data_IF_968666336472
#
_entry.id   IF_968666336472
#
_cell.length_a   1.000
_cell.length_b   1.000
_cell.length_c   1.000
_cell.angle_alpha   90.00
_cell.angle_beta   90.00
_cell.angle_gamma   90.00
#
_symmetry.space_group_name_H-M   'P 1'
#
loop_
_entity.id
_entity.type
_entity.pdbx_description
1 polymer ?
#
# COMPACT_ATOMS: atom_id res chain seq x y z
N UNK A 1 10.75 2.74 15.30
CA UNK A 1 12.45 2.50 15.71
C UNK A 1 12.81 1.45 16.42
N UNK A 2 12.19 1.53 17.58
CA UNK A 2 12.98 0.79 18.70
C UNK A 2 12.66 -1.11 18.07
N UNK A 3 11.34 -1.51 17.59
CA UNK A 3 11.87 -3.26 16.96
C UNK A 3 12.52 -3.57 15.77
N UNK A 4 13.34 -2.08 14.65
CA UNK A 4 14.36 -2.70 13.83
C UNK A 4 15.63 -2.65 14.73
N UNK A 5 15.68 -1.70 15.89
CA UNK A 5 16.75 -1.75 16.78
C UNK A 5 17.00 -3.17 17.07
N UNK A 6 15.81 -3.68 17.78
CA UNK A 6 15.99 -4.82 18.59
C UNK A 6 15.86 -6.29 17.57
N UNK A 7 16.21 -5.89 16.22
CA UNK A 7 16.32 -7.19 15.29
C UNK A 7 17.39 -6.43 14.40
N UNK A 8 18.22 -6.17 14.63
CA UNK A 8 19.49 -5.12 14.31
C UNK A 8 19.67 -4.63 12.91
N UNK A 9 18.29 -4.06 12.56
CA UNK A 9 18.36 -3.50 11.10
C UNK A 9 18.35 -2.28 11.25
N UNK A 10 19.06 -1.65 10.48
CA UNK A 10 19.30 -0.26 10.40
C UNK A 10 18.26 0.59 9.38
N UNK A 11 17.57 1.32 9.87
CA UNK A 11 16.18 2.12 9.35
C UNK A 11 17.16 3.11 8.85
N UNK A 12 18.33 3.54 8.90
CA UNK A 12 19.25 4.88 7.60
C UNK A 12 19.12 4.10 6.62
N UNK A 13 19.71 2.60 6.40
CA UNK A 13 20.06 1.99 5.00
C UNK A 13 18.29 1.30 4.00
N UNK A 14 17.49 1.40 5.21
CA UNK A 14 15.82 0.59 5.29
C UNK A 14 15.43 2.17 4.75
N UNK A 15 14.99 2.96 5.20
CA UNK A 15 14.09 4.46 4.38
C UNK A 15 14.97 5.46 4.32
N UNK A 16 16.53 5.52 4.62
CA UNK A 16 16.75 7.01 4.51
C UNK A 16 16.82 7.51 2.42
N UNK A 17 17.05 6.45 1.81
CA UNK A 17 16.91 6.79 0.78
C UNK A 17 15.58 7.38 0.33
N UNK A 18 14.68 6.55 0.20
CA UNK A 18 12.95 7.10 0.60
C UNK A 18 12.75 8.70 1.04
N UNK A 19 13.21 8.93 2.22
CA UNK A 19 13.15 10.26 2.89
C UNK A 19 14.19 11.48 2.11
N UNK A 20 14.61 10.86 2.01
CA UNK A 20 16.10 11.81 1.01
C UNK A 20 15.10 12.30 -0.05
N UNK A 21 14.19 11.34 -0.76
CA UNK A 21 13.58 11.69 -2.03
C UNK A 21 12.29 12.19 -2.06
N UNK A 22 11.56 11.80 -1.16
CA UNK A 22 10.16 12.70 -0.55
C UNK A 22 11.04 14.45 0.00
N UNK A 23 12.11 14.51 0.39
CA UNK A 23 12.49 16.05 0.84
C UNK A 23 12.96 16.66 -0.20
N UNK A 24 13.71 15.40 -1.40
CA UNK A 24 13.82 16.51 -2.68
C UNK A 24 12.80 17.15 -3.24
N UNK A 25 11.71 15.81 -3.54
CA UNK A 25 10.59 15.82 -4.43
C UNK A 25 9.63 17.13 -3.57
N UNK A 26 9.25 17.33 -2.77
CA UNK A 26 8.97 18.35 -1.67
C UNK A 26 9.69 19.96 -1.76
N UNK A 27 10.48 20.07 -2.09
CA UNK A 27 11.47 21.19 -2.83
C UNK A 27 11.85 21.70 -3.94
N UNK A 28 11.11 20.64 -4.89
CA UNK A 28 11.78 20.43 -6.45
C UNK A 28 10.20 20.54 -7.19
N UNK A 29 9.32 20.27 -6.65
CA UNK A 29 8.38 20.01 -7.24
C UNK A 29 7.01 20.76 -7.34
N UNK A 30 6.48 21.04 -7.92
CA UNK A 30 5.44 22.27 -8.32
C UNK A 30 4.13 21.65 -6.98
N UNK A 31 3.50 22.77 -6.14
CA UNK A 31 2.25 21.95 -5.04
C UNK A 31 1.70 20.99 -5.97
N UNK A 32 1.05 21.21 -7.10
CA UNK A 32 -0.12 20.73 -7.47
C UNK A 32 0.76 19.20 -8.51
N UNK A 33 1.64 18.60 -8.64
CA UNK A 33 2.85 17.57 -8.12
C UNK A 33 2.80 16.84 -6.99
N UNK A 34 3.28 17.89 -5.84
CA UNK A 34 3.31 17.13 -4.77
C UNK A 34 1.70 16.72 -4.45
N UNK A 35 0.91 16.98 -3.85
CA UNK A 35 -0.85 16.88 -4.24
C UNK A 35 -1.53 15.42 -5.32
N UNK A 36 -0.37 15.63 -7.01
CA UNK A 36 -0.67 14.27 -7.43
C UNK A 36 0.42 13.36 -6.55
N UNK A 37 1.06 13.49 -5.98
CA UNK A 37 1.98 12.47 -5.90
C UNK A 37 1.28 12.14 -4.30
N UNK A 38 0.79 12.85 -3.42
CA UNK A 38 -0.31 12.40 -2.24
C UNK A 38 -1.24 11.30 -2.94
N UNK A 39 -2.05 11.93 -3.83
CA UNK A 39 -3.31 11.07 -4.53
C UNK A 39 -2.88 9.93 -4.93
N UNK A 40 -1.69 9.39 -5.58
CA UNK A 40 -1.07 8.27 -5.69
C UNK A 40 -0.55 7.58 -4.57
N UNK A 41 0.00 8.02 -3.76
CA UNK A 41 0.49 7.37 -2.46
C UNK A 41 -1.06 6.21 -1.93
N UNK A 42 -2.10 7.50 -1.98
CA UNK A 42 -3.18 7.23 -1.04
C UNK A 42 -4.06 5.89 -1.57
N UNK A 43 -4.32 6.09 -3.07
CA UNK A 43 -4.76 4.85 -3.93
C UNK A 43 -3.89 3.49 -4.18
N UNK A 44 -2.61 3.84 -3.98
CA UNK A 44 -1.81 2.56 -4.07
C UNK A 44 -2.44 2.06 -2.62
N UNK A 45 -2.39 2.80 -0.91
CA UNK A 45 -2.50 2.13 0.40
C UNK A 45 -4.08 1.69 0.33
N UNK A 46 -5.03 2.39 -1.10
CA UNK A 46 -5.88 2.02 -0.81
C UNK A 46 -6.65 0.34 -1.27
N UNK A 47 -5.83 0.43 -2.55
CA UNK A 47 -5.40 -1.16 -3.47
C UNK A 47 -5.17 -1.90 -2.67
N UNK A 48 -3.76 -1.64 -1.86
CA UNK A 48 -3.25 -2.91 -0.56
C UNK A 48 -4.81 -3.07 0.56
N UNK A 49 -5.51 -2.33 0.90
CA UNK A 49 -6.27 -2.39 1.86
C UNK A 49 -7.24 -3.43 1.50
N UNK A 50 -8.03 -2.88 0.02
CA UNK A 50 -8.90 -3.71 -0.04
C UNK A 50 -8.57 -5.22 -0.16
N UNK A 51 -7.47 -5.52 -0.60
CA UNK A 51 -6.50 -7.08 -0.48
C UNK A 51 -6.52 -7.46 0.61
N UNK A 52 -6.04 -6.50 1.69
CA UNK A 52 -6.05 -7.04 2.75
C UNK A 52 -7.12 -7.64 3.71
N UNK A 53 -8.10 -6.59 3.52
CA UNK A 53 -9.93 -6.73 4.31
C UNK A 53 -10.44 -8.46 3.01
N UNK A 54 -10.05 -8.09 1.92
CA UNK A 54 -10.88 -9.43 1.36
C UNK A 54 -10.33 -11.08 1.62
N UNK A 55 -11.33 -12.19 1.68
CA UNK A 55 -10.92 -13.58 1.78
C UNK A 55 -10.07 -13.98 0.92
N UNK A 56 -9.32 -14.98 2.14
CA UNK A 56 -8.29 -15.44 1.50
C UNK A 56 -6.85 -14.42 1.68
N UNK A 57 -6.86 -13.61 2.20
CA UNK A 57 -5.68 -12.57 2.34
C UNK A 57 -4.64 -13.09 2.96
N UNK A 58 -3.55 -12.68 3.34
CA UNK A 58 -2.28 -12.90 3.57
C UNK A 58 -2.38 -12.83 5.04
N UNK A 59 -3.21 -11.74 5.73
CA UNK A 59 -3.44 -11.57 6.99
C UNK A 59 -4.39 -12.79 7.48
N UNK A 60 -5.01 -13.87 6.79
CA UNK A 60 -5.44 -15.30 7.52
C UNK A 60 -4.02 -16.02 8.28
N UNK A 61 -2.75 -16.02 7.75
CA UNK A 61 -2.22 -16.85 7.90
C UNK A 61 -0.50 -15.96 9.31
N UNK A 62 -1.11 -14.26 9.26
CA UNK A 62 -0.43 -13.56 9.75
C UNK A 62 -0.42 -13.81 11.30
N UNK A 63 0.41 -13.14 12.40
CA UNK A 63 0.45 -13.04 13.74
C UNK A 63 -1.35 -12.67 13.89
N UNK A 64 -2.30 -12.92 14.80
CA UNK A 64 -3.63 -12.58 15.14
C UNK A 64 -3.26 -10.75 15.78
N UNK A 65 -1.83 -10.35 16.14
CA UNK A 65 -2.11 -9.28 16.50
C UNK A 65 -2.08 -8.56 15.42
N UNK A 66 -0.69 -8.67 14.84
CA UNK A 66 -0.51 -7.65 13.50
C UNK A 66 -1.43 -7.78 12.65
N UNK A 67 -2.31 -9.05 12.33
CA UNK A 67 -3.35 -9.31 11.85
C UNK A 67 -4.44 -8.43 11.83
N UNK A 68 -4.63 -8.08 12.97
CA UNK A 68 -5.37 -7.11 13.84
C UNK A 68 -5.12 -5.64 13.29
N UNK A 69 -3.89 -5.57 13.80
CA UNK A 69 -3.27 -3.57 13.58
C UNK A 69 -3.99 -3.94 11.89
N UNK A 70 -2.74 -4.34 10.97
CA UNK A 70 -3.06 -4.32 9.61
C UNK A 70 -4.84 -4.27 9.17
N UNK A 71 -5.81 -4.84 9.35
CA UNK A 71 -7.51 -4.75 9.23
C UNK A 71 -7.47 -3.13 9.59
N UNK A 72 -7.53 -2.86 10.82
CA UNK A 72 -8.13 -1.66 11.14
C UNK A 72 -7.23 -0.77 10.51
N UNK A 73 -5.93 -0.39 10.24
CA UNK A 73 -5.31 0.74 9.49
C UNK A 73 -5.75 0.12 7.86
N UNK A 74 -6.16 -0.64 7.10
CA UNK A 74 -6.21 -0.86 6.08
C UNK A 74 -8.22 -0.30 6.08
N UNK A 75 -8.85 -0.31 6.99
CA UNK A 75 -9.98 0.15 7.00
C UNK A 75 -10.12 1.94 7.04
N UNK A 76 -9.02 2.40 7.97
CA UNK A 76 -8.87 3.84 8.11
C UNK A 76 -8.67 4.38 6.38
N UNK A 77 -7.41 3.36 5.81
CA UNK A 77 -7.13 3.44 4.84
C UNK A 77 -8.36 3.98 3.48
N UNK A 78 -9.46 2.66 4.03
CA UNK A 78 -10.17 3.34 2.98
C UNK A 78 -11.41 3.94 2.95
N UNK A 79 -11.53 4.58 4.34
CA UNK A 79 -12.47 5.69 4.32
C UNK A 79 -12.27 6.71 3.88
N UNK A 80 -10.65 7.11 3.80
CA UNK A 80 -10.39 8.22 3.37
C UNK A 80 -9.81 8.19 1.88
N UNK A 81 -10.28 7.29 1.18
CA UNK A 81 -9.13 7.02 0.02
C UNK A 81 -9.65 8.19 -1.39
N UNK A 82 -10.32 8.84 -1.09
CA UNK A 82 -10.70 9.79 -2.38
C UNK A 82 -10.23 11.42 -1.88
N UNK A 83 -9.98 11.49 -0.68
CA UNK A 83 -10.30 13.23 0.24
C UNK A 83 -9.13 13.98 -0.52
N UNK A 84 -8.40 13.50 -0.63
CA UNK A 84 -6.70 13.81 -1.77
C UNK A 84 -7.18 13.64 -2.98
N UNK A 85 -7.86 12.99 -3.64
CA UNK A 85 -8.09 13.04 -5.20
C UNK A 85 -9.10 14.35 -5.18
N UNK A 86 -10.16 14.55 -4.54
CA UNK A 86 -11.26 15.69 -4.24
C UNK A 86 -10.30 16.53 -4.60
N UNK A 87 -9.31 16.93 -3.48
CA UNK A 87 -8.31 18.18 -3.38
C UNK A 87 -7.81 18.55 -5.08
N UNK A 88 -6.99 17.50 -4.97
CA UNK A 88 -6.60 17.72 -6.27
C UNK A 88 -7.33 17.94 -7.94
N UNK A 89 -8.66 17.33 -7.96
CA UNK A 89 -9.71 17.97 -8.75
C UNK A 89 -9.95 19.49 -8.45
N UNK A 90 -10.11 19.87 -7.60
CA UNK A 90 -11.01 21.23 -7.40
C UNK A 90 -9.30 21.96 -7.74
N UNK A 91 -8.50 21.78 -7.21
CA UNK A 91 -7.43 22.76 -7.59
C UNK A 91 -7.15 22.73 -9.11
N UNK A 92 -7.87 21.91 -10.37
CA UNK A 92 -7.27 21.87 -11.66
C UNK A 92 -6.18 20.99 -11.90
N UNK A 93 -5.93 19.74 -11.20
CA UNK A 93 -5.38 18.99 -11.51
C UNK A 93 -5.66 17.88 -12.47
N UNK A 94 -5.19 17.72 -13.86
CA UNK A 94 -5.18 16.94 -15.07
C UNK A 94 -5.22 15.22 -14.49
N UNK A 95 -5.98 14.50 -15.73
CA UNK A 95 -6.17 13.31 -16.16
C UNK A 95 -4.51 13.05 -16.08
N UNK A 96 -3.99 13.56 -16.95
CA UNK A 96 -2.85 13.04 -17.99
C UNK A 96 -1.91 12.98 -17.01
N UNK A 97 -1.56 14.49 -16.16
CA UNK A 97 -0.48 14.15 -15.13
C UNK A 97 -0.62 13.14 -13.23
N UNK A 98 -1.88 12.96 -12.99
CA UNK A 98 -2.33 12.10 -12.47
C UNK A 98 -1.90 10.95 -12.29
N UNK A 99 -2.00 10.60 -13.25
CA UNK A 99 -1.97 8.91 -14.43
C UNK A 99 0.33 9.26 -14.62
N UNK A 100 0.71 9.93 -15.12
CA UNK A 100 2.13 10.13 -15.36
C UNK A 100 2.88 9.87 -13.74
N UNK A 101 2.21 10.99 -12.76
CA UNK A 101 2.58 10.67 -11.66
C UNK A 101 2.55 9.34 -10.74
N UNK A 102 1.61 8.87 -11.01
CA UNK A 102 0.85 7.45 -10.72
C UNK A 102 2.06 6.15 -11.19
N UNK A 103 2.41 6.05 -12.03
CA UNK A 103 3.55 5.25 -12.81
C UNK A 103 4.87 5.48 -12.29
N UNK A 104 5.24 6.75 -12.07
CA UNK A 104 6.55 7.12 -11.10
C UNK A 104 6.43 6.32 -9.51
N UNK A 105 5.30 6.94 -8.94
CA UNK A 105 5.43 6.23 -7.61
C UNK A 105 5.29 4.98 -7.47
N UNK A 106 4.48 4.08 -8.46
CA UNK A 106 4.52 2.51 -8.17
C UNK A 106 5.85 2.33 -8.35
N UNK A 107 6.39 2.48 -9.87
CA UNK A 107 7.93 2.36 -10.17
C UNK A 107 8.72 2.49 -8.96
N UNK A 108 8.79 3.55 -8.34
CA UNK A 108 9.78 4.12 -7.28
C UNK A 108 9.34 2.89 -5.51
N UNK A 109 7.92 3.04 -5.21
CA UNK A 109 7.63 2.19 -4.28
C UNK A 109 7.93 0.93 -4.66
N UNK A 110 7.54 0.11 -5.74
CA UNK A 110 8.12 -1.22 -6.19
C UNK A 110 9.34 -1.50 -5.80
N UNK A 111 10.27 -0.12 -5.98
CA UNK A 111 11.68 -0.58 -5.95
C UNK A 111 12.52 -0.36 -4.76
N UNK A 112 11.50 0.25 -4.08
CA UNK A 112 11.96 0.70 -2.12
C UNK A 112 11.63 -0.69 -1.98
N UNK A 113 10.37 -1.16 -2.44
CA UNK A 113 9.92 -2.39 -1.17
C UNK A 113 10.84 -3.81 -1.20
N UNK A 114 11.12 -3.87 -2.84
CA UNK A 114 12.24 -4.87 -3.46
C UNK A 114 13.87 -4.89 -2.66
N UNK A 115 13.50 -3.55 -2.70
CA UNK A 115 15.36 -3.63 -1.87
C UNK A 115 15.22 -3.34 -0.15
N UNK A 116 14.19 -2.90 0.42
CA UNK A 116 14.05 -3.37 2.02
C UNK A 116 13.91 -4.82 2.23
N UNK A 117 13.35 -5.56 1.53
CA UNK A 117 12.90 -7.26 1.32
C UNK A 117 14.08 -7.83 1.21
N UNK A 118 14.99 -7.49 0.40
CA UNK A 118 16.35 -7.84 -0.13
C UNK A 118 17.13 -7.42 1.17
N UNK A 119 17.28 -6.28 1.77
CA UNK A 119 18.11 -5.83 2.58
C UNK A 119 17.71 -6.58 4.07
N UNK A 120 16.37 -6.74 4.47
CA UNK A 120 16.03 -7.44 5.54
C UNK A 120 16.23 -8.90 5.03
N UNK A 121 15.93 -10.00 4.65
CA UNK A 121 16.48 -11.42 3.85
C UNK A 121 18.18 -11.63 4.14
N UNK A 122 18.46 -10.86 3.52
CA UNK A 122 20.16 -10.61 3.83
C UNK A 122 20.48 -10.16 5.16
N UNK A 123 20.19 -9.61 6.03
CA UNK A 123 20.37 -9.53 7.74
C UNK A 123 20.21 -10.76 8.07
N UNK A 124 19.11 -11.33 8.03
CA UNK A 124 18.62 -12.75 8.23
C UNK A 124 19.14 -13.99 7.74
N UNK A 125 20.14 -13.91 6.88
CA UNK A 125 20.95 -14.50 6.09
C UNK A 125 20.13 -15.53 5.58
N UNK A 126 18.76 -15.08 5.01
CA UNK A 126 17.85 -15.55 4.41
C UNK A 126 17.64 -15.19 2.77
N UNK A 127 18.54 -14.79 1.84
CA UNK A 127 18.24 -13.72 0.78
C UNK A 127 18.43 -14.92 -0.34
N UNK A 128 19.55 -15.92 -0.22
CA UNK A 128 19.67 -17.26 -0.82
C UNK A 128 18.65 -18.38 -0.87
N UNK A 129 17.80 -18.40 0.03
CA UNK A 129 16.85 -19.47 0.56
C UNK A 129 15.53 -19.71 -0.48
N UNK A 130 15.44 -20.93 -1.36
CA UNK A 130 14.94 -20.57 -2.57
C UNK A 130 13.47 -20.44 -2.44
N UNK A 131 13.19 -21.53 -1.35
CA UNK A 131 11.84 -21.62 -0.33
C UNK A 131 10.77 -20.37 -0.13
N UNK A 132 11.80 -19.29 0.55
CA UNK A 132 11.40 -18.02 0.74
C UNK A 132 10.99 -17.37 -0.23
N UNK A 133 11.67 -17.11 -1.49
CA UNK A 133 11.21 -16.92 -2.66
C UNK A 133 10.11 -17.46 -3.26
N UNK A 134 10.16 -18.82 -3.25
CA UNK A 134 8.60 -19.37 -4.03
C UNK A 134 7.38 -18.98 -3.49
N UNK A 135 7.87 -19.12 -1.61
CA UNK A 135 6.56 -18.88 -0.77
C UNK A 135 6.18 -17.02 -0.82
N UNK A 136 7.05 -16.03 -1.00
CA UNK A 136 6.98 -14.67 -1.61
C UNK A 136 6.37 -14.47 -2.75
N UNK A 137 6.68 -15.30 -3.47
CA UNK A 137 6.18 -15.26 -5.42
C UNK A 137 4.73 -15.74 -5.31
N UNK A 138 4.07 -16.66 -4.33
CA UNK A 138 2.78 -16.94 -4.13
C UNK A 138 1.98 -16.19 -3.81
N UNK A 139 2.33 -15.95 -2.66
CA UNK A 139 1.91 -14.50 -1.46
C UNK A 139 1.96 -13.38 -2.58
N UNK A 140 2.68 -13.21 -3.75
CA UNK A 140 2.25 -11.76 -4.17
C UNK A 140 1.48 -12.10 -5.74
N UNK A 141 2.10 -13.32 -6.36
CA UNK A 141 1.15 -13.70 -7.73
C UNK A 141 0.61 -15.03 -8.09
N UNK A 142 0.34 -15.28 -6.61
CA UNK A 142 -0.31 -16.86 -6.46
C UNK A 142 -1.92 -15.93 -6.87
N UNK A 143 -3.15 -17.04 -6.74
CA UNK A 143 -4.09 -16.94 -7.12
C UNK A 143 -5.11 -15.15 -6.26
N UNK A 144 -4.94 -15.64 -5.30
CA UNK A 144 -5.33 -14.80 -4.12
C UNK A 144 -4.16 -13.81 -3.59
N UNK A 145 -3.03 -14.11 -4.32
CA UNK A 145 -1.57 -12.93 -3.78
C UNK A 145 -1.99 -11.35 -4.28
N UNK A 146 -1.30 -10.95 -3.29
CA UNK A 146 -1.28 -9.06 -3.39
C UNK A 146 -1.68 -8.47 -4.56
N UNK A 147 -0.62 -8.91 -5.56
CA UNK A 147 -0.62 -7.98 -6.93
C UNK A 147 -1.64 -8.78 -7.94
N UNK A 148 -1.94 -9.99 -7.62
CA UNK A 148 -3.01 -10.60 -8.67
C UNK A 148 -4.58 -9.94 -8.18
N UNK A 149 -4.64 -10.05 -6.66
CA UNK A 149 -6.11 -9.19 -6.54
C UNK A 149 -5.95 -7.88 -6.74
N UNK A 150 -4.94 -7.19 -6.50
CA UNK A 150 -4.60 -5.50 -6.53
C UNK A 150 -4.74 -5.24 -7.87
N UNK A 151 -4.10 -6.03 -9.35
CA UNK A 151 -4.63 -5.47 -10.62
C UNK A 151 -5.83 -4.75 -10.95
N UNK A 152 -7.19 -5.50 -10.76
CA UNK A 152 -8.11 -4.59 -11.83
C UNK A 152 -8.43 -3.38 -10.78
N UNK A 153 -8.44 -3.15 -9.57
CA UNK A 153 -8.46 -1.65 -8.76
C UNK A 153 -7.41 -0.94 -8.98
N UNK A 154 -6.34 -1.66 -9.16
CA UNK A 154 -5.33 -0.52 -9.98
C UNK A 154 -4.79 -0.40 -11.52
N UNK A 155 -5.73 -0.91 -12.34
CA UNK A 155 -5.82 -0.42 -13.54
C UNK A 155 -6.90 0.33 -13.73
N UNK A 156 -8.05 0.16 -13.10
CA UNK A 156 -8.92 1.49 -13.00
C UNK A 156 -8.40 3.10 -12.78
N UNK A 157 -8.07 3.26 -11.98
CA UNK A 157 -7.02 4.60 -12.18
C UNK A 157 -6.45 5.02 -13.35
N UNK A 158 -6.13 4.41 -14.19
CA UNK A 158 -5.50 4.92 -15.84
C UNK A 158 -6.71 5.41 -16.67
N UNK A 159 -8.30 4.81 -15.53
CA UNK A 159 -9.58 5.22 -16.83
C UNK A 159 -9.93 7.01 -16.88
N UNK A 160 -10.30 7.20 -18.04
CA UNK A 160 -10.99 8.85 -18.01
C UNK A 160 -11.71 8.95 -17.28
N UNK A 161 -12.17 10.15 -16.42
CA UNK A 161 -13.20 10.00 -15.69
C UNK A 161 -13.07 8.83 -14.49
N UNK A 162 -12.78 8.20 -13.66
CA UNK A 162 -11.66 7.67 -12.93
C UNK A 162 -12.21 8.22 -11.65
N UNK A 163 -12.62 7.86 -10.59
CA UNK A 163 -13.04 8.32 -9.16
C UNK A 163 -12.62 7.40 -8.35
N UNK A 164 -12.54 7.68 -7.12
CA UNK A 164 -12.03 6.27 -6.06
C UNK A 164 -13.09 6.00 -5.65
N UNK A 165 -14.38 6.59 -5.17
CA UNK A 165 -16.00 6.01 -4.90
C UNK A 165 -16.42 5.37 -6.31
N UNK A 166 -15.58 5.10 -7.00
CA UNK A 166 -16.45 4.46 -8.03
C UNK A 166 -16.01 2.98 -7.70
N UNK A 167 -15.10 2.52 -7.12
CA UNK A 167 -14.44 1.32 -6.39
C UNK A 167 -15.27 1.10 -4.75
N UNK A 168 -16.74 0.10 -5.16
CA UNK A 168 -17.30 0.00 -4.07
C UNK A 168 -16.23 -1.08 -2.96
N UNK A 169 -16.13 -0.92 -1.90
CA UNK A 169 -15.63 -1.42 -0.97
C UNK A 169 -16.14 -1.43 0.11
N UNK A 170 -17.81 -1.20 -0.04
CA UNK A 170 -18.57 -0.51 1.35
C UNK A 170 -18.97 -2.20 1.99
N UNK A 171 -19.01 -3.01 1.58
CA UNK A 171 -19.26 -4.74 1.94
C UNK A 171 -17.86 -5.16 2.83
N UNK A 172 -16.87 -4.36 2.43
CA UNK A 172 -15.76 -4.82 2.97
C UNK A 172 -15.56 -4.29 4.66
N UNK A 173 -15.84 -2.78 4.70
CA UNK A 173 -16.00 -2.17 5.74
C UNK A 173 -17.32 -2.97 6.75
N UNK A 174 -18.42 -3.08 6.49
CA UNK A 174 -19.92 -3.53 7.32
C UNK A 174 -19.42 -4.99 6.97
N UNK A 175 -18.80 -5.87 7.05
CA UNK A 175 -18.28 -7.02 7.35
C UNK A 175 -17.24 -7.08 8.53
N UNK A 176 -16.49 -6.12 8.08
CA UNK A 176 -15.54 -5.60 9.51
C UNK A 176 -16.14 -5.33 10.75
N UNK A 177 -17.05 -4.37 10.31
CA UNK A 177 -17.43 -3.92 11.88
C UNK A 177 -18.66 -5.17 12.41
N UNK A 178 -19.38 -6.11 11.74
CA UNK A 178 -19.72 -6.99 12.36
C UNK A 178 -18.70 -8.01 13.02
N UNK A 179 -17.87 -8.44 12.36
CA UNK A 179 -16.55 -9.01 12.63
C UNK A 179 -15.85 -8.72 14.17
N UNK A 180 -16.38 -7.21 14.27
CA UNK A 180 -15.19 -6.45 15.56
C UNK A 180 -16.22 -6.53 16.65
N UNK A 181 -18.09 -6.25 16.06
CA UNK A 181 -18.74 -6.48 17.55
C UNK A 181 -18.77 -7.54 17.76
N UNK A 182 -18.81 -8.59 17.12
CA UNK A 182 -18.79 -9.72 17.29
C UNK A 182 -17.74 -10.56 18.44
N UNK A 183 -16.28 -9.79 18.37
CA UNK A 183 -15.42 -9.88 19.07
C UNK A 183 -15.39 -9.17 20.59
N UNK A 184 -15.91 -8.19 20.63
CA UNK A 184 -16.08 -7.20 21.37
C UNK A 184 -17.31 -7.98 22.69
N UNK A 185 -18.73 -8.46 22.01
CA UNK A 185 -19.46 -9.13 22.86
C UNK A 185 -19.13 -10.42 23.74
N UNK A 186 -17.79 -11.29 23.07
CA UNK A 186 -18.15 -12.57 23.22
C UNK A 186 -16.76 -12.59 24.76
#
# INVERSE_FOLDING_TARGET
>A
ETLCRLRGYDLSVAEGKHTRRLEKARKRFPPIVQLAITVSIEHLTAVLSECMLSEGSVLEQADPTMAALWRWHSVEEMEHKAVAFDVYRAVGGTESMRMKVMRRVFFMSMMQFLSGTAYMLRKDGLLFSPGIWKDGLQDLFGKEGIVTSAKPSFQEFFREGFHPWQQDTQYLLDRWVQDFEVSTVA
#
